data_IF_602080383824
#
_entry.id   IF_602080383824
#
_cell.length_a   1.000
_cell.length_b   1.000
_cell.length_c   1.000
_cell.angle_alpha   90.00
_cell.angle_beta   90.00
_cell.angle_gamma   90.00
#
_symmetry.space_group_name_H-M   'P 1'
#
loop_
_entity.id
_entity.type
_entity.pdbx_description
1 polymer ?
#
# COMPACT_ATOMS: atom_id res chain seq x y z
N UNK A 1 58.73 28.03 24.31
CA UNK A 1 58.25 27.32 23.71
C UNK A 1 56.69 27.63 23.38
N UNK A 2 56.09 27.92 23.99
CA UNK A 2 55.10 28.39 24.11
C UNK A 2 54.44 29.59 23.18
N UNK A 3 55.74 30.61 22.70
CA UNK A 3 55.38 31.57 21.68
C UNK A 3 56.23 31.74 20.28
N UNK A 4 56.44 30.39 20.07
CA UNK A 4 56.92 29.87 19.47
C UNK A 4 56.06 29.05 18.17
N UNK A 5 55.21 28.44 18.50
CA UNK A 5 54.13 27.69 18.16
C UNK A 5 52.90 28.70 17.80
N UNK A 6 52.69 29.89 18.52
CA UNK A 6 51.66 30.70 17.88
C UNK A 6 52.13 31.41 16.78
N UNK A 7 53.18 31.56 16.84
CA UNK A 7 54.10 32.29 15.42
C UNK A 7 53.67 31.55 14.16
N UNK A 8 54.23 29.99 14.62
CA UNK A 8 53.86 29.16 13.23
C UNK A 8 52.27 28.72 12.95
N UNK A 9 51.47 28.95 13.56
CA UNK A 9 49.87 28.76 13.26
C UNK A 9 49.68 30.02 12.88
N UNK A 10 50.36 31.05 12.94
CA UNK A 10 49.65 32.78 12.13
C UNK A 10 50.39 32.88 10.81
N UNK A 11 51.21 32.10 10.55
CA UNK A 11 52.13 32.45 9.51
C UNK A 11 51.22 31.21 8.29
N UNK A 12 50.53 29.77 9.07
CA UNK A 12 50.14 28.99 8.10
C UNK A 12 48.66 29.35 7.43
N UNK A 13 47.96 30.46 8.20
CA UNK A 13 46.95 31.26 7.95
C UNK A 13 47.21 32.17 7.00
N UNK A 14 48.04 32.82 6.86
CA UNK A 14 48.09 33.66 5.69
C UNK A 14 48.71 33.51 4.54
N UNK A 15 49.15 32.41 4.08
CA UNK A 15 49.52 31.36 3.31
C UNK A 15 48.18 31.11 2.82
N UNK A 16 47.10 31.00 3.21
CA UNK A 16 46.02 30.71 2.03
C UNK A 16 45.02 31.38 1.96
N UNK A 17 45.46 32.53 1.69
CA UNK A 17 44.50 34.03 1.45
C UNK A 17 45.48 34.47 -0.51
N UNK A 18 46.71 34.02 -1.35
CA UNK A 18 46.97 34.47 -2.36
C UNK A 18 46.89 33.26 -3.01
N UNK A 19 46.10 32.75 -2.98
CA UNK A 19 45.46 31.28 -4.59
C UNK A 19 44.17 32.23 -5.06
N UNK A 20 43.85 32.96 -5.24
CA UNK A 20 42.65 33.81 -5.96
C UNK A 20 43.46 35.11 -6.96
N UNK A 21 43.62 35.14 -8.27
CA UNK A 21 43.94 35.86 -9.10
C UNK A 21 44.87 35.23 -10.42
N UNK A 22 44.15 35.01 -11.63
CA UNK A 22 44.48 34.60 -12.52
C UNK A 22 43.14 33.88 -13.49
N UNK A 23 42.31 34.39 -14.35
CA UNK A 23 42.06 34.43 -15.45
C UNK A 23 41.69 32.67 -16.23
N UNK A 24 40.35 33.45 -16.77
CA UNK A 24 40.11 32.03 -17.41
C UNK A 24 38.77 30.96 -17.10
N UNK A 25 37.94 31.85 -17.62
CA UNK A 25 36.62 31.15 -17.33
C UNK A 25 36.02 29.66 -17.65
N UNK A 26 35.86 28.51 -16.63
CA UNK A 26 34.98 27.72 -16.57
C UNK A 26 34.50 28.01 -15.28
N UNK A 27 32.76 28.39 -15.00
CA UNK A 27 32.26 28.23 -14.10
C UNK A 27 31.62 26.67 -14.57
N UNK A 28 32.76 25.92 -13.42
CA UNK A 28 32.51 24.26 -12.88
C UNK A 28 30.90 24.81 -12.14
N UNK A 29 29.47 25.26 -13.05
CA UNK A 29 28.57 24.77 -12.17
C UNK A 29 28.74 23.53 -11.45
N UNK A 30 29.11 23.19 -10.46
CA UNK A 30 28.49 21.76 -9.49
C UNK A 30 27.26 21.82 -10.22
N UNK A 31 26.50 21.91 -10.85
CA UNK A 31 25.09 21.18 -11.24
C UNK A 31 24.90 20.05 -10.07
N UNK A 32 25.00 20.14 -8.83
CA UNK A 32 24.08 18.91 -8.20
C UNK A 32 22.76 18.34 -8.59
N UNK A 33 22.98 17.32 -9.54
CA UNK A 33 21.43 17.07 -9.89
C UNK A 33 20.77 17.12 -9.05
N UNK A 34 19.33 18.13 -10.24
CA UNK A 34 17.90 18.51 -9.42
C UNK A 34 17.23 17.31 -9.23
N UNK A 35 16.81 17.17 -7.92
CA UNK A 35 16.12 16.31 -7.35
C UNK A 35 14.77 16.45 -7.02
N UNK A 36 13.60 15.71 -7.62
CA UNK A 36 12.65 15.96 -6.68
C UNK A 36 12.30 14.56 -5.81
N UNK A 37 11.95 14.81 -4.51
CA UNK A 37 11.53 13.63 -3.68
C UNK A 37 10.17 13.32 -3.43
N UNK A 38 9.91 12.03 -4.21
CA UNK A 38 7.84 11.33 -4.07
C UNK A 38 8.55 10.53 -2.57
N UNK A 39 7.36 10.42 -1.39
CA UNK A 39 7.52 9.87 -0.11
C UNK A 39 6.66 8.94 -0.64
N UNK A 40 7.18 7.88 -0.20
CA UNK A 40 6.39 6.86 -0.04
C UNK A 40 6.08 6.36 1.07
N UNK A 41 4.74 6.33 1.74
CA UNK A 41 4.24 6.26 3.06
C UNK A 41 3.51 4.58 3.45
N UNK A 42 4.20 3.81 3.12
CA UNK A 42 3.84 2.35 3.04
C UNK A 42 4.08 1.46 4.74
N UNK A 43 3.55 0.67 4.67
CA UNK A 43 3.05 -0.56 5.38
C UNK A 43 4.03 -1.23 4.99
N UNK A 44 5.83 -1.39 5.45
CA UNK A 44 6.78 -2.71 5.51
C UNK A 44 6.86 -3.61 6.56
N UNK A 45 6.07 -2.91 7.32
CA UNK A 45 6.26 -4.15 8.85
C UNK A 45 4.42 -4.28 9.23
N UNK A 46 4.35 -5.21 9.79
CA UNK A 46 3.24 -5.56 10.32
C UNK A 46 2.04 -6.86 9.31
N UNK A 47 1.16 -6.27 9.42
CA UNK A 47 -0.15 -7.13 9.33
C UNK A 47 -0.03 -7.05 7.95
N UNK A 48 -0.31 -6.02 6.91
CA UNK A 48 -0.18 -5.21 5.93
C UNK A 48 0.84 -5.51 4.80
N UNK A 49 2.16 -5.66 5.46
CA UNK A 49 3.05 -5.50 4.77
C UNK A 49 3.49 -6.36 3.87
N UNK A 50 2.93 -7.18 3.29
CA UNK A 50 2.81 -7.84 2.15
C UNK A 50 2.24 -6.95 1.01
N UNK A 51 1.31 -6.58 1.52
CA UNK A 51 0.56 -5.56 0.31
C UNK A 51 1.29 -4.58 0.07
N UNK A 52 1.59 -3.86 1.21
CA UNK A 52 2.43 -2.46 0.87
C UNK A 52 4.05 -2.47 -0.02
N UNK A 53 4.81 -3.59 0.32
CA UNK A 53 5.83 -3.81 -0.30
C UNK A 53 5.64 -4.44 -1.89
N UNK A 54 4.53 -4.63 -1.93
CA UNK A 54 3.76 -4.80 -3.56
C UNK A 54 3.90 -3.45 -4.38
N UNK A 55 3.01 -2.50 -3.62
CA UNK A 55 2.70 -1.32 -4.08
C UNK A 55 4.37 -0.62 -4.11
N UNK A 56 5.02 -0.64 -3.53
CA UNK A 56 6.12 -0.07 -3.31
C UNK A 56 7.04 -0.79 -4.58
N UNK A 57 6.88 -1.87 -5.29
CA UNK A 57 7.47 -2.61 -5.90
C UNK A 57 6.69 -2.25 -6.88
N UNK A 58 6.07 -1.63 -7.02
CA UNK A 58 5.40 -1.04 -8.88
C UNK A 58 5.48 -0.03 -8.94
N UNK A 59 5.82 0.88 -7.50
CA UNK A 59 6.20 2.05 -7.67
C UNK A 59 7.81 2.24 -8.47
N UNK A 60 8.74 1.49 -7.67
CA UNK A 60 10.31 1.19 -7.79
C UNK A 60 10.15 0.73 -9.02
N UNK A 61 9.82 -0.44 -9.76
CA UNK A 61 9.87 -0.43 -11.46
C UNK A 61 9.46 0.79 -12.00
N UNK A 62 8.16 0.89 -11.77
CA UNK A 62 8.03 2.55 -12.91
C UNK A 62 9.20 4.02 -12.66
N UNK A 63 9.98 3.90 -11.53
CA UNK A 63 11.09 4.74 -11.49
C UNK A 63 12.14 4.44 -11.83
N UNK A 64 12.26 2.87 -12.10
CA UNK A 64 13.24 2.62 -12.84
C UNK A 64 13.23 2.70 -14.36
N UNK A 65 12.38 1.92 -15.08
CA UNK A 65 12.01 2.86 -16.34
C UNK A 65 11.85 4.54 -16.88
N UNK A 66 11.45 4.92 -15.32
CA UNK A 66 11.16 6.55 -15.45
C UNK A 66 12.04 7.68 -14.30
N UNK A 67 13.43 7.56 -14.38
CA UNK A 67 14.08 7.82 -13.51
C UNK A 67 13.80 9.37 -12.97
N UNK A 68 13.65 10.32 -13.86
CA UNK A 68 13.53 11.84 -14.12
C UNK A 68 12.26 12.03 -14.59
N UNK A 69 11.87 13.60 -14.43
CA UNK A 69 10.42 14.37 -14.86
C UNK A 69 11.33 15.48 -15.12
N UNK A 70 10.60 16.28 -16.43
CA UNK A 70 10.89 17.45 -17.16
C UNK A 70 10.24 18.62 -16.80
N UNK A 71 10.62 19.38 -15.95
CA UNK A 71 9.87 20.38 -14.99
C UNK A 71 10.20 21.85 -15.63
N UNK A 72 9.72 23.12 -16.28
CA UNK A 72 10.06 24.22 -17.27
C UNK A 72 10.70 24.00 -17.41
N UNK A 73 11.55 22.60 -18.56
CA UNK A 73 12.55 22.55 -19.44
C UNK A 73 13.89 22.20 -18.37
N UNK A 74 13.80 21.73 -17.72
CA UNK A 74 14.97 21.19 -16.68
C UNK A 74 14.59 20.42 -16.12
N UNK A 75 15.28 19.08 -16.11
CA UNK A 75 15.70 17.70 -15.53
C UNK A 75 15.52 17.54 -14.72
N UNK A 76 14.74 16.36 -13.80
CA UNK A 76 14.96 16.69 -12.42
C UNK A 76 15.42 14.83 -12.18
N UNK A 77 15.89 14.21 -11.30
CA UNK A 77 16.15 13.00 -11.05
C UNK A 77 15.12 12.84 -10.04
N UNK A 78 14.03 11.72 -10.09
CA UNK A 78 13.09 11.14 -9.12
C UNK A 78 13.81 10.63 -8.06
N UNK A 79 13.54 10.77 -6.97
CA UNK A 79 13.91 10.04 -5.68
C UNK A 79 13.19 9.14 -5.16
N UNK A 80 12.33 8.36 -5.04
CA UNK A 80 11.53 7.62 -3.80
C UNK A 80 12.33 7.88 -2.15
N UNK A 81 11.03 7.89 -1.52
CA UNK A 81 12.04 8.30 0.01
C UNK A 81 11.16 7.09 0.95
N UNK A 82 11.31 6.26 1.36
CA UNK A 82 10.17 5.36 2.21
C UNK A 82 10.42 6.02 3.26
N UNK A 83 8.87 5.53 4.03
CA UNK A 83 8.59 5.95 5.49
C UNK A 83 7.48 4.66 5.94
N UNK A 84 7.95 3.73 7.04
CA UNK A 84 7.35 2.53 7.21
C UNK A 84 6.10 3.04 8.08
N UNK A 85 4.79 3.08 7.91
CA UNK A 85 3.61 3.07 8.79
C UNK A 85 3.45 2.20 9.92
N UNK A 86 4.39 0.71 9.33
CA UNK A 86 4.01 -0.72 9.96
C UNK A 86 2.82 -0.89 10.55
N UNK A 87 1.67 -0.64 9.19
CA UNK A 87 0.81 -1.23 9.36
C UNK A 87 -0.12 -0.64 10.77
N UNK A 88 -0.32 0.64 11.26
CA UNK A 88 -0.81 0.72 12.88
C UNK A 88 -0.79 2.42 12.48
N UNK A 89 -2.26 2.52 12.73
CA UNK A 89 -2.84 3.87 13.13
C UNK A 89 -1.50 4.23 14.14
N UNK A 90 -1.72 4.22 15.14
CA UNK A 90 -0.79 4.56 15.98
C UNK A 90 0.63 5.26 15.65
N UNK A 91 1.10 4.37 14.62
CA UNK A 91 2.51 4.96 14.19
C UNK A 91 2.60 5.57 13.09
N UNK A 92 1.29 5.97 11.98
CA UNK A 92 0.93 6.43 10.84
C UNK A 92 1.27 7.87 11.02
N UNK A 93 1.21 8.62 11.91
CA UNK A 93 1.23 10.05 12.01
C UNK A 93 2.53 10.77 12.11
N UNK A 94 3.21 9.26 12.75
CA UNK A 94 5.03 9.57 12.82
C UNK A 94 5.60 9.64 11.59
N UNK A 95 5.31 8.44 11.02
CA UNK A 95 6.02 8.25 9.40
C UNK A 95 5.30 9.44 8.79
N UNK A 96 4.69 9.93 8.54
CA UNK A 96 3.84 10.60 7.59
C UNK A 96 4.84 12.00 7.89
N UNK A 97 5.00 12.44 9.14
CA UNK A 97 5.90 13.57 10.03
C UNK A 97 7.48 13.41 9.59
N UNK A 98 7.96 12.10 9.28
CA UNK A 98 9.69 11.80 8.80
C UNK A 98 9.60 12.10 7.18
N UNK A 99 8.43 11.96 6.48
CA UNK A 99 8.67 12.39 4.76
C UNK A 99 8.19 13.66 4.88
N UNK A 100 7.55 14.53 5.88
CA UNK A 100 7.02 16.14 5.30
C UNK A 100 8.69 16.48 6.24
N UNK A 101 9.38 16.10 7.25
CA UNK A 101 10.74 16.52 7.64
C UNK A 101 11.86 16.04 6.35
N UNK A 102 11.46 15.38 6.14
CA UNK A 102 12.80 14.62 4.83
C UNK A 102 12.46 16.08 3.32
N UNK A 103 11.78 16.91 3.53
CA UNK A 103 11.02 17.67 2.21
C UNK A 103 10.57 17.32 0.80
N UNK A 104 9.62 15.82 0.96
CA UNK A 104 9.12 15.37 0.07
C UNK A 104 8.65 16.30 -0.91
N UNK A 105 8.07 16.71 -2.05
CA UNK A 105 7.14 17.22 -2.51
C UNK A 105 5.74 16.99 -3.12
N UNK A 106 5.50 15.57 -3.04
CA UNK A 106 4.28 15.04 -2.83
C UNK A 106 4.55 13.50 -2.16
N UNK A 107 3.59 13.28 -1.63
CA UNK A 107 2.94 11.69 -1.25
C UNK A 107 2.30 10.45 -1.87
N UNK A 108 3.10 9.29 -2.10
CA UNK A 108 2.74 7.74 -2.70
C UNK A 108 1.87 7.17 -1.37
N UNK A 109 0.95 6.35 -1.32
CA UNK A 109 0.42 5.50 -0.27
C UNK A 109 -1.01 6.01 0.61
N UNK A 110 -1.10 5.08 1.12
CA UNK A 110 -1.05 3.91 1.92
C UNK A 110 -1.77 3.06 1.57
N UNK A 111 -1.15 1.15 1.40
CA UNK A 111 -2.09 0.13 1.49
C UNK A 111 -3.17 0.12 2.30
N UNK A 112 -3.31 0.84 3.30
CA UNK A 112 -3.79 0.20 4.44
C UNK A 112 -4.86 1.50 4.89
N UNK A 113 -6.45 1.83 4.60
CA UNK A 113 -7.15 2.49 4.99
C UNK A 113 -7.11 3.83 6.32
N UNK A 114 -6.89 2.56 7.30
CA UNK A 114 -6.91 3.07 8.67
C UNK A 114 -5.40 3.98 8.99
N UNK A 115 -4.14 3.55 8.24
CA UNK A 115 -3.25 4.55 8.14
C UNK A 115 -3.00 5.49 7.15
N UNK A 116 -3.76 5.66 6.29
CA UNK A 116 -3.97 7.10 5.27
C UNK A 116 -5.07 8.36 6.24
N UNK A 117 -6.17 7.69 6.97
CA UNK A 117 -6.37 8.88 7.95
C UNK A 117 -6.05 9.03 8.80
N UNK A 118 -5.03 8.38 9.62
CA UNK A 118 -4.75 8.43 10.71
C UNK A 118 -3.49 9.42 10.55
N UNK A 119 -2.44 9.14 9.12
CA UNK A 119 -1.40 9.81 9.03
C UNK A 119 -1.74 10.95 7.79
N UNK A 120 -2.79 10.86 7.32
CA UNK A 120 -2.94 12.08 5.92
C UNK A 120 -2.63 13.37 6.47
N UNK A 121 -3.46 13.73 7.66
CA UNK A 121 -3.55 15.41 7.66
C UNK A 121 -2.41 15.47 8.32
N UNK A 122 -1.33 15.20 8.29
CA UNK A 122 -0.06 15.43 8.84
C UNK A 122 0.94 16.06 7.07
N UNK A 123 0.02 15.74 6.35
CA UNK A 123 0.56 15.93 5.15
C UNK A 123 -0.46 17.82 4.67
N UNK A 124 -1.43 17.31 5.09
CA UNK A 124 -2.41 18.39 4.58
C UNK A 124 -1.57 19.46 5.35
N UNK A 125 -1.63 19.59 6.89
CA UNK A 125 -1.14 20.69 7.67
C UNK A 125 0.40 21.30 6.96
N UNK A 126 0.99 20.58 6.32
CA UNK A 126 2.60 20.74 5.35
C UNK A 126 1.66 21.02 4.22
N UNK A 127 0.69 21.38 3.66
CA UNK A 127 0.47 21.57 2.35
C UNK A 127 0.92 21.02 1.22
N UNK A 128 1.62 19.35 1.38
CA UNK A 128 1.74 18.41 0.64
C UNK A 128 0.86 17.51 0.10
N UNK A 129 0.76 17.17 -0.92
CA UNK A 129 -0.46 16.72 -1.90
C UNK A 129 -0.16 15.05 -1.27
N UNK A 130 -0.84 14.34 -0.89
CA UNK A 130 -0.95 12.47 -0.81
C UNK A 130 -2.16 11.92 -2.03
N UNK A 131 -1.24 10.79 -2.76
CA UNK A 131 -2.23 10.24 -3.67
C UNK A 131 -2.34 8.20 -2.95
N UNK A 132 -3.17 8.25 -2.64
CA UNK A 132 -3.45 6.92 -2.25
C UNK A 132 -3.63 5.95 -3.23
N UNK A 133 -3.19 4.94 -2.97
CA UNK A 133 -2.54 3.76 -4.25
C UNK A 133 -4.22 2.64 -3.84
N UNK A 134 -4.16 2.40 -2.61
CA UNK A 134 -5.15 1.06 -2.48
C UNK A 134 -6.33 1.28 -1.24
N UNK A 135 -5.71 2.78 -0.63
CA UNK A 135 -6.72 2.64 0.22
C UNK A 135 -8.25 3.47 0.43
N UNK A 136 -8.88 2.28 -0.03
CA UNK A 136 -10.21 2.40 -0.71
C UNK A 136 -11.37 3.31 0.19
N UNK A 137 -11.38 2.99 1.58
CA UNK A 137 -12.53 3.54 2.54
C UNK A 137 -12.54 5.06 1.89
N UNK A 138 -14.20 5.88 1.85
CA UNK A 138 -14.21 6.90 1.44
C UNK A 138 -13.67 7.94 2.40
N UNK A 139 -13.39 7.55 3.57
CA UNK A 139 -13.36 8.50 4.53
C UNK A 139 -11.74 8.95 4.90
N UNK A 140 -11.17 8.19 4.09
CA UNK A 140 -9.46 8.69 3.41
C UNK A 140 -9.51 9.99 3.23
N UNK A 141 -9.88 10.50 2.10
CA UNK A 141 -10.17 11.75 1.34
C UNK A 141 -11.16 12.89 2.04
N UNK A 142 -12.23 12.03 2.94
CA UNK A 142 -13.41 12.94 3.18
C UNK A 142 -12.48 14.16 4.56
N UNK A 143 -12.70 15.34 4.25
CA UNK A 143 -12.68 16.46 4.86
C UNK A 143 -10.92 16.38 4.55
N UNK A 144 -10.19 16.23 4.04
CA UNK A 144 -8.52 16.34 3.59
C UNK A 144 -8.48 16.56 2.15
N UNK A 145 -8.27 17.83 1.80
CA UNK A 145 -8.24 18.42 0.75
C UNK A 145 -6.83 18.01 -0.26
N UNK A 146 -5.91 17.65 0.33
CA UNK A 146 -4.75 17.42 0.02
C UNK A 146 -4.41 15.82 0.30
N UNK A 147 -5.42 14.92 -0.15
CA UNK A 147 -5.67 13.72 -0.36
C UNK A 147 -6.68 13.14 -1.07
N UNK A 148 -5.82 13.14 -2.23
CA UNK A 148 -6.50 12.27 -3.56
C UNK A 148 -5.91 10.49 -3.30
N UNK A 149 -7.08 9.82 -4.59
CA UNK A 149 -6.55 8.50 -4.75
C UNK A 149 -6.86 8.11 -6.44
N UNK A 150 -6.50 6.89 -6.76
CA UNK A 150 -6.28 6.39 -7.79
C UNK A 150 -7.42 5.07 -8.02
N UNK A 151 -7.55 4.54 -6.38
CA UNK A 151 -8.14 3.28 -6.55
C UNK A 151 -10.05 3.85 -6.47
N UNK A 152 -10.94 2.33 -6.71
CA UNK A 152 -11.96 2.52 -6.60
C UNK A 152 -12.55 2.64 -4.86
N UNK A 153 -13.64 3.00 -4.72
CA UNK A 153 -14.37 2.75 -3.23
C UNK A 153 -14.70 1.59 -2.76
N UNK A 154 -14.85 1.48 -0.98
CA UNK A 154 -15.43 0.22 -0.31
C UNK A 154 -16.82 0.36 -0.76
N UNK A 155 -17.55 1.40 -0.84
CA UNK A 155 -19.29 0.99 -1.14
C UNK A 155 -19.62 0.66 -2.78
N UNK A 156 -18.26 1.00 -3.70
CA UNK A 156 -18.48 0.60 -4.77
C UNK A 156 -18.12 -1.12 -4.78
N UNK A 157 -16.77 -1.22 -4.21
CA UNK A 157 -16.42 -2.52 -3.92
C UNK A 157 -17.87 -3.62 -3.33
N UNK A 158 -18.03 -3.38 -2.10
CA UNK A 158 -18.99 -4.01 -1.28
C UNK A 158 -20.54 -4.24 -2.37
N UNK A 159 -21.05 -3.12 -2.65
CA UNK A 159 -22.44 -3.36 -3.60
C UNK A 159 -21.78 -4.39 -5.02
N UNK A 160 -20.73 -4.60 -5.69
CA UNK A 160 -20.53 -5.15 -6.57
C UNK A 160 -20.25 -6.68 -5.78
N UNK A 161 -19.35 -6.92 -4.86
CA UNK A 161 -19.24 -8.42 -4.23
C UNK A 161 -20.66 -8.98 -3.27
N UNK A 162 -21.43 -7.81 -2.61
CA UNK A 162 -23.06 -8.27 -1.93
C UNK A 162 -23.55 -8.54 -3.41
N UNK A 163 -23.39 -8.30 -4.43
CA UNK A 163 -24.61 -8.71 -5.95
C UNK A 163 -23.84 -9.68 -6.43
N UNK A 164 -22.56 -9.96 -6.69
CA UNK A 164 -21.86 -11.38 -6.98
C UNK A 164 -22.32 -12.19 -5.57
N UNK A 165 -22.58 -12.15 -4.83
CA UNK A 165 -22.93 -12.90 -3.37
C UNK A 165 -24.41 -13.48 -4.07
N UNK A 166 -25.58 -12.79 -4.42
CA UNK A 166 -26.86 -13.06 -4.65
C UNK A 166 -27.08 -13.75 -6.23
N UNK A 167 -25.95 -13.55 -6.81
CA UNK A 167 -26.55 -13.98 -7.97
C UNK A 167 -25.20 -14.86 -8.65
N UNK A 168 -24.35 -14.86 -8.14
CA UNK A 168 -23.50 -16.62 -8.37
C UNK A 168 -24.01 -17.74 -7.42
N UNK A 169 -24.64 -16.99 -6.08
CA UNK A 169 -24.82 -18.26 -4.94
C UNK A 169 -25.78 -18.42 -4.58
N UNK A 170 -27.27 -17.23 -4.79
CA UNK A 170 -28.57 -17.16 -4.67
C UNK A 170 -28.76 -16.79 -3.33
N UNK A 171 -27.48 -16.36 -3.09
CA UNK A 171 -26.91 -16.38 -1.15
C UNK A 171 -28.27 -15.62 -0.42
N UNK A 172 -29.07 -15.75 0.66
CA UNK A 172 -29.65 -15.23 1.94
C UNK A 172 -29.15 -14.99 2.44
N UNK A 173 -28.41 -15.68 2.99
CA UNK A 173 -27.55 -15.12 4.64
C UNK A 173 -26.15 -15.19 4.42
N UNK A 174 -25.17 -13.66 4.36
CA UNK A 174 -24.66 -14.11 4.64
C UNK A 174 -23.62 -13.85 6.12
N UNK A 175 -22.33 -14.33 6.12
CA UNK A 175 -21.57 -13.99 7.57
C UNK A 175 -20.65 -13.24 7.06
N UNK A 176 -20.29 -12.16 8.13
CA UNK A 176 -19.45 -10.86 7.87
C UNK A 176 -18.65 -11.09 9.05
N UNK A 177 -16.92 -11.14 8.59
CA UNK A 177 -16.31 -11.62 9.72
C UNK A 177 -14.78 -10.24 9.36
N UNK A 178 -14.97 -9.78 10.44
CA UNK A 178 -13.42 -8.86 10.25
C UNK A 178 -13.37 -8.45 11.83
N UNK A 179 -12.08 -7.68 11.24
CA UNK A 179 -11.20 -7.32 12.41
C UNK A 179 -11.62 -6.51 13.97
N UNK A 180 -11.83 -6.30 14.87
CA UNK A 180 -12.18 -5.14 15.66
C UNK A 180 -11.74 -3.93 15.64
N UNK A 181 -12.24 -2.84 15.21
CA UNK A 181 -11.38 -1.76 15.22
C UNK A 181 -10.39 -1.38 13.80
N UNK A 182 -10.43 -2.23 12.85
CA UNK A 182 -10.10 -1.53 11.90
C UNK A 182 -11.00 -0.93 11.00
N UNK A 183 -10.51 0.32 9.98
CA UNK A 183 -11.74 1.01 9.49
C UNK A 183 -11.68 0.57 8.32
N UNK A 184 -10.90 -0.52 7.60
CA UNK A 184 -11.17 -1.18 6.49
C UNK A 184 -12.11 -1.98 6.32
N UNK A 185 -11.82 -3.18 7.50
CA UNK A 185 -12.76 -4.26 7.70
C UNK A 185 -14.41 -3.51 7.95
N UNK A 186 -14.27 -3.12 8.84
CA UNK A 186 -15.61 -2.17 9.48
C UNK A 186 -16.35 -1.83 8.63
N UNK A 187 -15.73 -0.59 7.68
CA UNK A 187 -16.14 -0.08 6.49
C UNK A 187 -16.95 -0.85 5.83
N UNK A 188 -15.92 -1.90 4.96
CA UNK A 188 -16.54 -2.64 3.74
C UNK A 188 -17.40 -3.61 4.66
N UNK A 189 -17.66 -3.97 5.27
CA UNK A 189 -19.16 -5.48 6.15
C UNK A 189 -19.98 -3.87 6.17
N UNK A 190 -19.56 -2.80 6.97
CA UNK A 190 -20.85 -2.03 6.59
C UNK A 190 -21.96 -1.68 5.73
N UNK A 191 -20.99 -1.33 4.54
CA UNK A 191 -21.66 -1.24 3.31
C UNK A 191 -21.71 -2.16 2.56
N UNK A 192 -21.18 -3.79 2.68
CA UNK A 192 -21.65 -5.10 2.03
C UNK A 192 -23.25 -5.15 2.80
N UNK A 193 -23.28 -5.39 4.18
CA UNK A 193 -23.95 -5.31 4.87
C UNK A 193 -25.65 -4.54 4.65
N UNK A 194 -25.36 -3.15 4.26
CA UNK A 194 -26.70 -2.37 4.09
C UNK A 194 -26.87 -2.98 2.41
N UNK A 195 -25.83 -3.40 1.76
CA UNK A 195 -26.77 -3.38 0.43
C UNK A 195 -27.41 -4.72 0.20
N UNK A 196 -26.59 -6.19 0.88
CA UNK A 196 -27.21 -7.25 0.99
C UNK A 196 -28.35 -7.49 1.67
N UNK A 197 -28.90 -6.60 2.46
CA UNK A 197 -30.26 -6.68 3.59
C UNK A 197 -31.39 -5.52 2.27
N UNK A 198 -30.85 -4.32 2.15
CA UNK A 198 -31.35 -3.98 0.86
C UNK A 198 -32.00 -4.69 0.13
N UNK A 199 -31.40 -5.65 -0.71
CA UNK A 199 -32.12 -7.05 -1.71
C UNK A 199 -32.50 -7.77 -1.04
N UNK A 200 -32.42 -7.94 0.35
CA UNK A 200 -33.55 -8.58 0.98
C UNK A 200 -32.82 -9.82 1.54
N UNK A 201 -31.86 -9.80 1.64
CA UNK A 201 -30.68 -10.88 2.44
C UNK A 201 -30.56 -10.76 4.03
N UNK A 202 -29.86 -11.49 4.41
CA UNK A 202 -29.90 -11.42 6.45
C UNK A 202 -28.35 -11.56 6.56
N UNK A 203 -27.56 -10.56 7.64
CA UNK A 203 -26.43 -10.57 7.40
C UNK A 203 -26.23 -10.83 9.06
N UNK A 204 -25.18 -11.93 9.20
CA UNK A 204 -24.79 -12.27 10.92
C UNK A 204 -23.36 -11.62 10.84
N UNK A 205 -22.90 -10.62 11.70
CA UNK A 205 -21.53 -9.89 11.84
C UNK A 205 -20.64 -10.16 12.80
N UNK A 206 -19.31 -10.49 12.75
CA UNK A 206 -19.21 -11.10 13.99
C UNK A 206 -17.51 -10.41 13.90
N UNK A 207 -16.68 -9.96 14.70
CA UNK A 207 -15.59 -9.69 14.62
C UNK A 207 -14.16 -10.06 15.78
N UNK A 208 -13.11 -10.07 15.64
CA UNK A 208 -12.12 -11.29 16.37
C UNK A 208 -10.88 -9.78 16.60
N UNK A 209 -10.61 -9.64 17.90
CA UNK A 209 -9.37 -8.93 18.18
C UNK A 209 -8.08 -8.87 17.48
N UNK A 210 -7.35 -8.17 17.49
CA UNK A 210 -6.14 -7.82 16.86
C UNK A 210 -4.93 -8.76 17.43
N UNK A 211 -4.28 -9.40 16.90
CA UNK A 211 -3.19 -10.18 17.35
C UNK A 211 -4.42 -11.86 17.15
N UNK A 212 -5.30 -11.85 16.76
CA UNK A 212 -6.02 -13.40 16.81
C UNK A 212 -5.25 -14.45 16.25
N UNK A 213 -5.02 -15.60 17.08
CA UNK A 213 -4.32 -16.31 15.58
C UNK A 213 -5.80 -17.87 15.37
N UNK A 214 -6.57 -17.62 16.48
CA UNK A 214 -7.90 -18.86 16.43
C UNK A 214 -9.08 -18.07 15.85
N UNK A 215 -9.54 -18.84 14.67
CA UNK A 215 -10.78 -18.09 13.85
C UNK A 215 -11.56 -19.51 13.85
N UNK A 216 -11.15 -21.01 14.45
CA UNK A 216 -12.11 -21.72 15.27
C UNK A 216 -13.61 -21.43 15.19
N UNK A 217 -13.61 -20.61 16.17
CA UNK A 217 -14.61 -20.44 16.97
C UNK A 217 -15.88 -19.63 15.96
N UNK A 218 -15.33 -18.84 15.16
CA UNK A 218 -15.82 -18.27 14.40
C UNK A 218 -16.28 -18.62 13.11
N UNK A 219 -15.56 -19.80 12.68
CA UNK A 219 -15.59 -20.64 11.32
C UNK A 219 -16.98 -21.05 11.64
N UNK A 220 -16.83 -22.02 13.06
CA UNK A 220 -17.85 -23.14 13.11
C UNK A 220 -19.34 -22.24 13.73
N UNK A 221 -19.14 -20.90 14.00
CA UNK A 221 -20.39 -20.29 14.08
C UNK A 221 -20.51 -19.77 12.90
N UNK A 222 -20.01 -19.21 11.87
CA UNK A 222 -21.05 -19.16 10.16
C UNK A 222 -21.33 -20.35 9.83
N UNK A 223 -20.35 -21.72 10.21
CA UNK A 223 -20.91 -23.33 9.55
C UNK A 223 -22.64 -23.74 10.39
N UNK A 224 -22.60 -23.08 12.01
CA UNK A 224 -23.94 -23.32 12.45
C UNK A 224 -24.96 -22.47 12.17
N UNK A 225 -24.58 -21.33 11.67
CA UNK A 225 -25.73 -19.85 11.42
C UNK A 225 -26.02 -20.36 9.82
N UNK A 226 -25.86 -21.34 9.02
CA UNK A 226 -26.57 -21.66 8.03
C UNK A 226 -26.22 -20.25 6.63
N UNK A 227 -25.11 -19.44 7.48
CA UNK A 227 -24.55 -18.78 5.55
C UNK A 227 -24.25 -19.59 4.42
N UNK A 228 -24.92 -19.04 4.00
CA UNK A 228 -24.64 -19.18 2.42
C UNK A 228 -23.22 -18.61 1.42
N UNK A 229 -22.79 -17.91 2.39
CA UNK A 229 -21.78 -17.45 2.05
C UNK A 229 -21.13 -16.56 3.15
N UNK A 230 -19.24 -16.80 3.40
CA UNK A 230 -18.59 -15.67 4.66
C UNK A 230 -17.77 -14.73 3.39
N UNK A 231 -18.14 -13.54 4.03
CA UNK A 231 -17.24 -11.71 3.96
C UNK A 231 -16.55 -12.19 4.64
N UNK A 232 -15.42 -12.07 3.71
CA UNK A 232 -14.22 -11.45 5.43
C UNK A 232 -13.02 -10.52 4.77
N UNK A 233 -13.14 -9.29 4.70
CA UNK A 233 -12.58 -8.36 4.03
C UNK A 233 -11.26 -7.73 4.69
N UNK A 234 -10.61 -9.15 5.55
CA UNK A 234 -9.19 -9.03 6.38
C UNK A 234 -8.20 -9.16 5.45
N UNK A 235 -7.17 -8.16 6.67
CA UNK A 235 -5.58 -8.60 6.23
C UNK A 235 -4.68 -10.04 5.73
N UNK A 236 -4.22 -9.63 4.78
CA UNK A 236 -3.64 -10.46 4.28
C UNK A 236 -2.86 -11.82 5.49
N UNK A 237 -2.70 -11.64 6.55
CA UNK A 237 -1.80 -12.29 7.13
C UNK A 237 -3.39 -12.97 8.26
N UNK A 238 -4.08 -12.45 8.15
CA UNK A 238 -5.57 -13.27 8.77
C UNK A 238 -6.75 -14.55 7.96
N UNK A 239 -6.63 -13.03 6.67
CA UNK A 239 -7.30 -14.22 5.11
C UNK A 239 -6.37 -15.33 5.08
N UNK A 240 -5.07 -15.37 4.99
CA UNK A 240 -4.33 -16.85 5.02
C UNK A 240 -4.50 -17.75 6.06
N UNK A 241 -4.73 -17.45 7.35
CA UNK A 241 -5.36 -18.26 8.71
C UNK A 241 -6.14 -18.81 8.90
N UNK A 242 -7.37 -17.59 8.34
CA UNK A 242 -8.81 -17.92 8.05
C UNK A 242 -8.83 -19.13 7.14
N UNK A 243 -8.34 -19.11 6.22
CA UNK A 243 -8.74 -20.00 4.98
C UNK A 243 -7.51 -21.42 5.38
N UNK A 244 -6.75 -21.43 5.59
CA UNK A 244 -5.91 -22.81 6.21
C UNK A 244 -6.89 -23.54 7.41
N UNK A 245 -7.51 -22.37 8.21
CA UNK A 245 -8.35 -23.14 9.37
C UNK A 245 -9.89 -23.48 8.78
N UNK A 246 -10.18 -22.67 8.15
CA UNK A 246 -11.52 -23.41 7.45
C UNK A 246 -10.74 -24.71 6.57
N UNK A 247 -9.86 -25.13 6.04
CA UNK A 247 -9.82 -26.39 5.32
C UNK A 247 -10.12 -27.03 6.32
N UNK A 248 -8.86 -26.80 7.25
CA UNK A 248 -9.00 -28.22 8.42
C UNK A 248 -9.97 -28.52 8.96
N UNK A 249 -11.18 -27.18 9.26
CA UNK A 249 -12.39 -27.83 9.71
C UNK A 249 -13.65 -27.93 8.68
N UNK A 250 -13.07 -28.14 7.44
CA UNK A 250 -14.15 -28.75 6.45
C UNK A 250 -15.24 -27.84 5.78
N UNK A 251 -15.08 -26.37 5.87
CA UNK A 251 -15.92 -25.26 6.10
C UNK A 251 -15.92 -25.54 4.20
N UNK A 252 -17.14 -25.61 3.58
CA UNK A 252 -17.88 -25.95 2.43
C UNK A 252 -18.11 -24.48 2.00
N UNK A 253 -18.56 -23.43 2.57
CA UNK A 253 -19.22 -22.36 2.52
C UNK A 253 -17.95 -21.10 1.76
N UNK A 254 -18.47 -21.14 0.42
CA UNK A 254 -17.53 -19.82 -0.23
C UNK A 254 -16.90 -18.77 0.29
N UNK A 255 -16.06 -18.67 0.39
CA UNK A 255 -15.21 -17.32 0.63
C UNK A 255 -15.60 -16.14 -0.56
N UNK A 256 -15.94 -14.62 0.22
CA UNK A 256 -15.91 -13.71 -0.82
C UNK A 256 -15.26 -12.72 0.20
N UNK A 257 -13.85 -12.42 -0.53
CA UNK A 257 -12.79 -11.45 -0.13
C UNK A 257 -13.08 -9.85 -0.95
N UNK A 258 -12.54 -9.53 0.05
CA UNK A 258 -12.03 -8.01 -0.88
C UNK A 258 -10.70 -7.93 -1.92
N UNK A 259 -10.22 -6.86 -2.35
CA UNK A 259 -9.20 -6.92 -2.87
C UNK A 259 -7.69 -7.36 -2.07
N UNK A 260 -8.00 -7.08 -1.07
CA UNK A 260 -6.43 -7.58 0.07
C UNK A 260 -6.85 -8.66 -0.28
N UNK A 261 -7.35 -9.22 -0.42
CA UNK A 261 -7.13 -11.30 -0.46
C UNK A 261 -6.65 -11.37 -1.85
N UNK A 262 -6.51 -10.74 -2.78
CA UNK A 262 -5.65 -10.68 -4.04
C UNK A 262 -4.18 -11.16 -3.70
N UNK A 263 -4.10 -11.85 -3.58
CA UNK A 263 -2.61 -12.13 -2.79
C UNK A 263 -1.93 -13.07 -3.14
N UNK A 264 -1.05 -13.73 -3.54
CA UNK A 264 -0.32 -15.07 -4.00
C UNK A 264 -0.22 -15.99 -2.39
N UNK A 265 -0.26 -15.50 -1.13
CA UNK A 265 0.31 -16.23 -0.27
C UNK A 265 -1.45 -16.55 0.42
N UNK A 266 -2.64 -15.95 -0.16
CA UNK A 266 -3.93 -15.95 0.09
C UNK A 266 -4.43 -17.22 -0.64
N UNK A 267 -3.99 -17.22 -1.89
CA UNK A 267 -3.96 -18.07 -2.88
C UNK A 267 -3.43 -19.42 -2.66
N UNK A 268 -2.17 -19.30 -2.41
CA UNK A 268 -1.65 -20.60 -1.65
C UNK A 268 -2.09 -21.54 -0.88
N UNK A 269 -3.05 -20.74 -0.18
CA UNK A 269 -3.13 -20.76 1.15
C UNK A 269 -4.68 -22.05 1.04
N UNK A 270 -5.19 -21.54 -0.11
CA UNK A 270 -6.60 -21.83 -0.58
C UNK A 270 -6.35 -23.35 -1.36
N UNK A 271 -5.30 -23.47 -2.23
CA UNK A 271 -4.38 -24.16 -3.17
C UNK A 271 -4.42 -25.51 -3.12
N UNK A 272 -5.22 -26.41 -3.57
CA UNK A 272 -4.83 -27.90 -3.28
C UNK A 272 -6.21 -28.37 -2.05
N UNK A 273 -7.34 -27.31 -1.77
CA UNK A 273 -7.87 -27.39 -0.65
C UNK A 273 -9.69 -27.67 -0.97
N UNK A 274 -10.42 -27.93 -0.48
CA UNK A 274 -11.94 -27.62 -1.26
C UNK A 274 -12.64 -25.97 -0.81
N UNK A 275 -11.72 -24.96 -0.90
CA UNK A 275 -12.07 -23.80 -0.49
C UNK A 275 -12.49 -22.78 -1.63
N UNK A 276 -13.47 -22.64 -1.69
CA UNK A 276 -13.90 -22.17 -2.95
C UNK A 276 -13.66 -20.46 -2.60
N UNK A 277 -12.36 -19.57 -3.31
CA UNK A 277 -12.45 -18.00 -3.07
C UNK A 277 -12.52 -17.36 -4.13
N UNK A 278 -13.47 -16.53 -3.61
CA UNK A 278 -14.12 -15.00 -4.88
C UNK A 278 -13.52 -13.81 -4.17
N UNK A 279 -12.55 -13.34 -4.96
CA UNK A 279 -11.96 -11.65 -4.63
C UNK A 279 -12.23 -10.75 -6.00
N UNK A 280 -12.37 -9.48 -4.84
CA UNK A 280 -12.67 -7.84 -6.16
C UNK A 280 -10.65 -7.91 -6.25
N UNK A 281 -10.78 -7.26 -7.31
CA UNK A 281 -9.61 -7.25 -7.77
C UNK A 281 -9.59 -6.13 -8.70
N UNK A 282 -7.85 -4.76 -8.49
CA UNK A 282 -8.18 -3.69 -9.48
C UNK A 282 -7.10 -3.59 -10.73
N UNK A 283 -6.73 -5.38 -10.89
CA UNK A 283 -5.59 -5.68 -12.08
C UNK A 283 -5.68 -7.36 -12.27
N UNK A 284 -5.43 -7.48 -13.31
CA UNK A 284 -5.71 -8.93 -14.05
C UNK A 284 -4.65 -9.06 -14.93
N UNK A 285 -3.40 -10.31 -14.28
CA UNK A 285 -2.55 -10.40 -15.27
C UNK A 285 -2.95 -10.86 -16.71
N UNK A 286 -2.69 -10.01 -17.83
CA UNK A 286 -3.16 -10.01 -19.52
C UNK A 286 -3.81 -9.10 -19.71
N UNK A 287 -4.05 -7.98 -19.13
CA UNK A 287 -4.98 -6.65 -18.61
C UNK A 287 -3.87 -5.91 -19.92
N UNK A 288 -2.41 -5.98 -19.68
CA UNK A 288 -1.24 -5.29 -20.13
C UNK A 288 -0.15 -5.78 -20.53
N UNK A 289 0.02 -6.54 -21.39
CA UNK A 289 1.23 -7.43 -21.40
C UNK A 289 2.59 -6.86 -21.98
N UNK A 290 2.86 -5.44 -21.78
CA UNK A 290 4.09 -5.05 -21.73
C UNK A 290 4.19 -4.30 -20.68
N UNK A 291 3.23 -4.49 -19.41
CA UNK A 291 3.67 -4.09 -18.01
C UNK A 291 3.71 -5.45 -17.06
N UNK A 292 3.36 -6.45 -17.81
CA UNK A 292 2.85 -7.78 -17.32
C UNK A 292 4.85 -8.81 -17.74
N UNK A 293 5.27 -8.49 -18.87
CA UNK A 293 6.56 -8.66 -19.13
C UNK A 293 7.71 -8.16 -18.43
N UNK A 294 7.64 -6.71 -18.32
CA UNK A 294 8.34 -5.81 -17.62
C UNK A 294 8.42 -5.76 -15.71
N UNK A 295 7.65 -6.18 -15.52
CA UNK A 295 7.13 -6.52 -14.11
C UNK A 295 7.81 -8.00 -13.96
N UNK A 296 7.40 -8.45 -14.75
CA UNK A 296 8.12 -9.98 -14.39
C UNK A 296 9.33 -10.31 -14.42
N UNK A 297 10.20 -9.86 -15.27
CA UNK A 297 11.56 -9.43 -15.78
C UNK A 297 12.26 -8.67 -14.52
N UNK A 298 11.53 -7.64 -14.40
CA UNK A 298 12.11 -6.87 -13.25
C UNK A 298 12.14 -7.60 -11.79
N UNK A 299 11.45 -8.03 -11.21
CA UNK A 299 11.15 -8.96 -10.32
C UNK A 299 12.75 -10.72 -10.14
N UNK A 300 12.15 -10.78 -11.51
CA UNK A 300 13.09 -12.14 -11.99
C UNK A 300 14.60 -11.58 -11.64
N UNK A 301 15.14 -10.45 -12.27
CA UNK A 301 16.40 -9.39 -11.88
C UNK A 301 16.69 -9.29 -10.66
N UNK A 302 15.86 -8.83 -9.79
CA UNK A 302 15.98 -8.18 -8.46
C UNK A 302 15.88 -8.96 -7.79
N UNK A 303 16.43 -10.01 -6.92
CA UNK A 303 16.40 -10.74 -5.58
C UNK A 303 15.53 -9.96 -4.49
N UNK A 304 15.67 -8.30 -4.20
CA UNK A 304 15.18 -7.98 -3.34
C UNK A 304 13.33 -8.08 -3.98
N UNK A 305 13.44 -7.57 -4.83
CA UNK A 305 12.11 -7.15 -5.76
C UNK A 305 11.32 -8.65 -5.62
N UNK A 306 11.98 -9.64 -5.28
CA UNK A 306 11.52 -11.13 -6.03
C UNK A 306 11.19 -11.30 -4.39
N UNK A 307 11.93 -11.36 -3.35
CA UNK A 307 11.74 -11.60 -2.03
C UNK A 307 10.31 -10.52 -1.50
N UNK A 308 10.29 -9.02 -2.09
CA UNK A 308 8.87 -8.41 -1.86
C UNK A 308 7.71 -8.81 -1.93
N UNK A 309 7.78 -9.68 -3.33
CA UNK A 309 6.70 -10.26 -3.93
C UNK A 309 6.46 -11.39 -3.27
N UNK A 310 7.15 -11.94 -2.39
CA UNK A 310 6.45 -13.35 -1.56
C UNK A 310 7.33 -14.62 -2.30
N UNK A 311 8.14 -14.25 -3.21
CA UNK A 311 9.31 -15.01 -3.66
C UNK A 311 8.83 -16.04 -5.67
N UNK A 312 7.85 -15.34 -5.73
CA UNK A 312 7.57 -15.85 -7.33
C UNK A 312 7.60 -15.02 -7.60
N UNK A 313 7.01 -14.71 -9.08
CA UNK A 313 6.92 -13.19 -9.94
C UNK A 313 5.50 -13.05 -10.49
N UNK A 314 4.28 -13.40 -9.84
CA UNK A 314 2.99 -13.59 -9.73
C UNK A 314 2.56 -11.68 -9.39
N UNK A 315 1.72 -11.22 -10.83
CA UNK A 315 1.88 -9.75 -10.70
C UNK A 315 0.57 -10.28 -9.77
N UNK A 316 0.89 -8.92 -8.45
CA UNK A 316 -0.22 -8.12 -7.74
C UNK A 316 -1.04 -7.51 -8.01
N UNK A 317 -2.20 -7.26 -8.47
CA UNK A 317 -3.00 -6.21 -8.80
C UNK A 317 -2.52 -4.67 -7.90
N UNK A 318 -2.08 -4.87 -6.38
CA UNK A 318 -1.85 -3.77 -6.26
C UNK A 318 -0.09 -3.43 -6.56
N UNK A 319 0.69 -3.75 -7.43
CA UNK A 319 1.92 -3.90 -7.74
C UNK A 319 1.18 -2.82 -9.15
N UNK A 320 0.62 -3.58 -10.19
CA UNK A 320 -0.02 -2.40 -10.80
C UNK A 320 -0.27 -1.14 -10.66
N UNK A 321 -1.05 -1.04 -8.86
CA UNK A 321 -1.65 0.12 -8.74
C UNK A 321 -0.26 1.11 -8.32
N UNK A 322 0.54 0.61 -7.79
CA UNK A 322 1.95 1.17 -7.40
C UNK A 322 2.81 1.83 -8.76
N UNK A 323 2.48 0.89 -9.72
CA UNK A 323 2.83 1.61 -10.74
C UNK A 323 2.48 2.67 -11.23
N UNK A 324 0.61 2.51 -11.75
CA UNK A 324 -0.10 3.61 -12.22
C UNK A 324 0.16 4.93 -11.24
N UNK A 325 0.48 4.67 -9.75
CA UNK A 325 0.41 5.99 -9.03
C UNK A 325 1.60 6.84 -9.26
N UNK A 326 2.92 6.15 -9.49
CA UNK A 326 4.24 6.76 -9.59
C UNK A 326 3.76 7.79 -10.98
N UNK A 327 3.60 7.22 -12.06
CA UNK A 327 3.43 8.00 -13.31
C UNK A 327 1.87 9.14 -13.44
N UNK A 328 0.98 8.82 -12.08
CA UNK A 328 -0.07 9.50 -11.83
C UNK A 328 1.35 11.42 -11.44
N UNK A 329 1.79 10.72 -10.25
CA UNK A 329 2.61 11.69 -9.69
C UNK A 329 3.56 12.22 -10.42
N UNK A 330 3.66 11.93 -11.35
CA UNK A 330 4.79 12.78 -12.35
C UNK A 330 4.40 13.61 -13.48
N UNK A 331 2.58 13.24 -13.72
CA UNK A 331 2.13 14.42 -14.44
C UNK A 331 1.24 15.10 -13.29
N UNK A 332 1.35 15.19 -11.92
CA UNK A 332 0.55 16.08 -11.20
C UNK A 332 1.44 17.23 -10.67
#
# INVERSE_FOLDING_TARGET
MKKFVSLLLAMLMVLSLVACGGDGGQSNTNSGDKVIKIGVFEPLSGDSASGGKKEVLGMQYANSETPTVELNGETYKVELVLSDNGSSTDKAPSAASDLVSKGVSLVLGTYGSGAAMAGGPKFGEAGIAAIGVTCTNPNVTAGNDYYFRICFLDNFQSAVLSNFAKDKFAAKTAYCLGENGNEYDQGLISYFTKVFEAAGGTVITDSFPTNNSDFTTYLNKAKSSGADVIFTPVSIAYATQIIQQASSLGIDIPFIGSDTLDDNKVLAAAQGTNIQLYVSTFYQEGGSPEFDKGIKDYINNNASAKSDNGGDDTISAVTAMGYDAYYVALEA
#
